data_IF_065926552871
#
_entry.id   IF_065926552871
#
_cell.length_a   1.000
_cell.length_b   1.000
_cell.length_c   1.000
_cell.angle_alpha   90.00
_cell.angle_beta   90.00
_cell.angle_gamma   90.00
#
_symmetry.space_group_name_H-M   'P 1'
#
loop_
_entity.id
_entity.type
_entity.pdbx_description
1 polymer ?
#
# COMPACT_ATOMS: atom_id res chain seq x y z
N UNK A 1 7.74 17.67 -13.04
CA UNK A 1 8.96 16.58 -13.13
C UNK A 1 9.66 16.76 -12.08
N UNK A 2 10.38 17.90 -11.66
CA UNK A 2 10.94 18.17 -10.47
C UNK A 2 10.34 17.64 -9.03
N UNK A 3 9.32 18.35 -8.98
CA UNK A 3 8.50 18.66 -7.87
C UNK A 3 7.98 16.90 -7.93
N UNK A 4 7.55 16.13 -8.28
CA UNK A 4 6.95 14.80 -8.73
C UNK A 4 8.39 13.82 -8.13
N UNK A 5 9.21 14.33 -8.39
CA UNK A 5 11.03 13.60 -8.12
C UNK A 5 11.17 13.71 -6.33
N UNK A 6 11.38 15.25 -6.07
CA UNK A 6 11.15 15.66 -4.87
C UNK A 6 10.12 14.63 -3.81
N UNK A 7 9.28 14.77 -4.32
CA UNK A 7 7.84 14.32 -3.53
C UNK A 7 7.87 12.75 -3.36
N UNK A 8 8.20 11.82 -4.53
CA UNK A 8 8.70 10.47 -4.06
C UNK A 8 9.72 10.59 -2.71
N UNK A 9 11.03 11.24 -3.07
CA UNK A 9 12.23 10.80 -2.28
C UNK A 9 11.96 11.29 -0.83
N UNK A 10 10.31 12.12 -0.72
CA UNK A 10 9.77 12.73 1.06
C UNK A 10 8.92 11.41 1.12
N UNK A 11 8.23 10.83 0.15
CA UNK A 11 7.31 9.78 0.91
C UNK A 11 8.64 8.66 1.24
N UNK A 12 9.36 8.32 0.23
CA UNK A 12 10.13 7.73 1.11
C UNK A 12 10.93 7.15 1.99
N UNK A 13 11.42 8.50 2.15
CA UNK A 13 12.16 9.32 3.41
C UNK A 13 11.43 8.63 5.19
N UNK A 14 9.55 9.29 4.55
CA UNK A 14 8.81 9.21 5.52
C UNK A 14 8.71 7.59 6.05
N UNK A 15 8.11 7.27 5.12
CA UNK A 15 8.07 5.66 5.45
C UNK A 15 9.24 5.17 5.59
N UNK A 16 10.44 5.05 5.52
CA UNK A 16 11.85 4.68 6.08
C UNK A 16 11.91 5.08 7.27
N UNK A 17 11.57 6.05 8.16
CA UNK A 17 11.45 6.69 9.64
C UNK A 17 10.69 5.59 10.10
N UNK A 18 9.41 5.78 9.37
CA UNK A 18 8.44 5.24 10.28
C UNK A 18 8.48 3.63 10.54
N UNK A 19 9.09 2.59 9.41
CA UNK A 19 9.25 1.34 9.84
C UNK A 19 10.73 1.20 10.45
N UNK A 20 11.69 2.11 10.80
CA UNK A 20 12.60 2.24 11.35
C UNK A 20 11.87 2.83 12.73
N UNK A 21 10.95 3.62 13.20
CA UNK A 21 10.34 3.65 14.47
C UNK A 21 9.72 2.27 15.09
N UNK A 22 9.23 1.70 13.55
CA UNK A 22 8.34 0.02 14.31
C UNK A 22 9.40 -0.61 14.81
N UNK A 23 10.43 -0.82 13.64
CA UNK A 23 11.18 -1.90 14.27
C UNK A 23 12.21 -1.60 15.48
N UNK A 24 12.75 -0.71 15.71
CA UNK A 24 13.25 0.08 16.30
C UNK A 24 13.18 0.27 17.85
N UNK A 25 11.86 1.20 18.19
CA UNK A 25 11.50 1.34 19.30
C UNK A 25 10.35 0.50 19.84
N UNK A 26 9.36 -0.31 18.42
CA UNK A 26 8.07 -0.98 19.51
C UNK A 26 8.55 -2.20 19.11
N UNK A 27 9.76 -2.62 18.51
CA UNK A 27 10.29 -4.03 18.70
C UNK A 27 9.56 -5.16 17.80
N UNK A 28 9.21 -4.58 16.55
CA UNK A 28 8.49 -5.36 15.44
C UNK A 28 9.29 -6.08 14.81
N UNK A 29 9.21 -7.33 14.76
CA UNK A 29 9.90 -8.24 13.66
C UNK A 29 9.87 -7.86 12.29
N UNK A 30 8.07 -7.74 11.96
CA UNK A 30 7.53 -7.87 10.46
C UNK A 30 6.80 -7.03 10.28
N UNK A 31 7.32 -5.69 9.37
CA UNK A 31 6.39 -4.96 8.93
C UNK A 31 5.78 -4.77 7.77
N UNK A 32 4.50 -4.90 7.45
CA UNK A 32 3.86 -5.49 5.96
C UNK A 32 3.23 -3.70 5.40
N UNK A 33 3.55 -3.44 4.85
CA UNK A 33 3.48 -2.28 3.93
C UNK A 33 2.51 -2.33 3.11
N UNK A 34 1.24 -2.21 3.02
CA UNK A 34 0.39 -1.90 2.19
C UNK A 34 0.56 -1.09 1.17
N UNK A 35 0.57 -2.08 -0.31
CA UNK A 35 0.33 -1.26 -1.43
C UNK A 35 -0.46 -0.28 -1.94
N UNK A 36 -0.48 0.72 -2.14
CA UNK A 36 -1.15 1.99 -2.78
C UNK A 36 -2.14 1.29 -3.64
N UNK A 37 -3.93 1.87 -3.58
CA UNK A 37 -5.04 1.25 -4.47
C UNK A 37 -4.70 1.82 -5.55
N UNK A 38 -5.28 1.18 -6.30
CA UNK A 38 -5.53 1.80 -7.85
C UNK A 38 -6.04 2.67 -7.90
N UNK A 39 -6.42 3.91 -7.60
CA UNK A 39 -7.16 5.25 -7.41
C UNK A 39 -8.09 5.51 -9.13
N UNK A 40 -6.93 5.15 -10.03
CA UNK A 40 -7.23 5.44 -11.17
C UNK A 40 -9.10 4.55 -11.51
N UNK A 41 -9.36 3.61 -10.86
CA UNK A 41 -10.37 2.82 -11.08
C UNK A 41 -11.52 3.08 -9.56
N UNK A 42 -11.37 3.86 -8.67
CA UNK A 42 -12.16 4.83 -7.57
C UNK A 42 -13.43 5.13 -8.20
N UNK A 43 -14.56 4.51 -8.27
CA UNK A 43 -16.15 5.07 -8.72
C UNK A 43 -16.24 6.35 -8.40
N UNK A 44 -15.64 6.95 -7.11
CA UNK A 44 -16.13 7.99 -7.01
C UNK A 44 -15.28 9.66 -7.13
N UNK A 45 -14.51 8.76 -7.59
CA UNK A 45 -13.25 10.28 -8.17
C UNK A 45 -13.75 10.56 -9.86
N UNK A 46 -14.06 11.92 -9.87
CA UNK A 46 -14.08 12.31 -11.36
C UNK A 46 -13.05 12.29 -12.40
N UNK A 47 -13.09 12.40 -13.74
CA UNK A 47 -11.47 12.61 -14.27
C UNK A 47 -11.84 14.01 -14.24
N UNK A 48 -10.94 15.02 -14.79
CA UNK A 48 -9.71 14.26 -14.47
C UNK A 48 -8.87 14.03 -13.08
N UNK A 49 -8.84 14.20 -12.36
CA UNK A 49 -8.87 13.96 -11.14
C UNK A 49 -8.16 12.38 -10.79
N UNK A 50 -9.41 11.31 -11.43
CA UNK A 50 -8.91 10.53 -11.21
C UNK A 50 -7.66 9.69 -12.17
N UNK A 51 -7.26 10.46 -13.08
CA UNK A 51 -6.37 9.90 -14.00
C UNK A 51 -5.11 10.80 -13.20
N UNK A 52 -4.98 11.39 -12.87
CA UNK A 52 -3.87 11.97 -11.71
C UNK A 52 -3.30 11.69 -10.90
N UNK A 53 -4.49 10.72 -10.05
CA UNK A 53 -4.26 10.40 -8.57
C UNK A 53 -4.33 9.22 -8.76
N UNK A 54 -4.36 7.88 -10.00
CA UNK A 54 -4.11 7.01 -10.20
C UNK A 54 -2.47 7.42 -10.54
N UNK A 55 -2.06 7.67 -11.42
CA UNK A 55 -0.64 8.16 -11.86
C UNK A 55 0.19 8.26 -10.76
N UNK A 56 -0.30 9.19 -9.83
CA UNK A 56 0.71 9.30 -8.49
C UNK A 56 0.22 8.16 -7.52
N UNK A 57 -0.59 7.52 -7.41
CA UNK A 57 -0.15 6.38 -6.93
C UNK A 57 0.30 4.83 -7.32
N UNK A 58 0.25 4.84 -8.58
CA UNK A 58 1.04 4.21 -9.68
C UNK A 58 2.57 4.55 -9.27
N UNK A 59 2.67 5.52 -9.13
CA UNK A 59 4.27 5.65 -9.16
C UNK A 59 4.52 5.75 -7.91
N UNK A 60 4.43 6.52 -6.52
CA UNK A 60 4.46 5.90 -5.51
C UNK A 60 4.79 4.84 -4.99
N UNK A 61 3.42 3.84 -5.55
CA UNK A 61 3.76 2.71 -4.92
C UNK A 61 4.86 1.24 -5.98
N UNK A 62 5.06 1.79 -7.06
CA UNK A 62 6.25 1.32 -7.40
C UNK A 62 7.55 1.79 -6.65
N UNK A 63 7.75 3.24 -6.60
CA UNK A 63 8.93 3.66 -5.65
C UNK A 63 9.45 2.77 -4.06
N UNK A 64 7.67 2.55 -3.30
CA UNK A 64 7.74 2.31 -2.57
C UNK A 64 8.28 0.78 -2.54
N UNK A 65 7.35 -0.63 -3.34
CA UNK A 65 7.94 -1.33 -3.37
C UNK A 65 9.10 -1.53 -3.81
N UNK A 66 9.87 -0.78 -4.94
CA UNK A 66 11.01 -1.12 -5.21
C UNK A 66 12.31 -0.87 -3.64
N UNK A 67 11.79 0.00 -3.02
CA UNK A 67 13.03 0.37 -1.88
C UNK A 67 12.77 -0.55 -0.69
N UNK A 68 11.51 -1.21 -0.67
CA UNK A 68 11.71 -2.68 0.10
C UNK A 68 12.07 -4.00 -0.54
N UNK A 69 12.09 -3.82 -1.66
CA UNK A 69 12.71 -5.42 -2.05
C UNK A 69 13.69 -5.98 -1.32
N UNK A 70 14.24 -5.42 -0.64
CA UNK A 70 15.62 -6.07 0.22
C UNK A 70 15.43 -5.67 1.53
N UNK A 71 14.60 -5.25 2.14
CA UNK A 71 14.14 -4.75 3.07
C UNK A 71 14.32 -5.65 4.17
N UNK A 72 15.38 -5.91 5.27
CA UNK A 72 14.98 -6.62 6.91
C UNK A 72 14.12 -6.81 7.40
N UNK A 73 13.21 -7.29 7.04
CA UNK A 73 11.55 -7.42 8.16
C UNK A 73 10.55 -6.51 7.94
N UNK A 74 10.93 -5.48 6.88
CA UNK A 74 9.89 -4.49 5.75
C UNK A 74 9.61 -5.08 5.19
N UNK A 75 8.43 -5.75 4.70
CA UNK A 75 7.32 -5.99 3.13
C UNK A 75 6.57 -5.12 2.63
N UNK A 76 6.63 -5.35 1.47
CA UNK A 76 5.46 -4.16 0.66
C UNK A 76 5.14 -5.51 0.43
N UNK A 77 3.01 -5.08 0.41
CA UNK A 77 2.42 -6.35 0.49
C UNK A 77 1.23 -5.47 -0.45
N UNK A 78 1.63 -5.35 -1.83
CA UNK A 78 0.55 -5.77 -3.08
C UNK A 78 -0.93 -4.88 -2.53
N UNK A 79 -1.62 -3.99 -2.89
CA UNK A 79 -2.89 -3.80 -2.92
C UNK A 79 -3.91 -5.12 -3.04
N UNK A 80 -5.11 -5.71 -2.75
CA UNK A 80 -5.22 -6.94 -2.54
C UNK A 80 -6.79 -6.40 -3.29
N UNK A 81 -7.62 -7.13 -4.22
CA UNK A 81 -8.93 -6.87 -4.18
C UNK A 81 -9.15 -6.26 -5.43
N UNK A 82 -10.46 -6.03 -6.06
CA UNK A 82 -11.24 -5.50 -7.44
C UNK A 82 -11.49 -4.19 -6.70
N UNK A 83 -11.31 -2.94 -6.92
CA UNK A 83 -11.72 -2.00 -6.72
C UNK A 83 -13.11 -1.63 -7.85
N UNK A 84 -14.26 -2.51 -8.27
CA UNK A 84 -15.20 -2.00 -8.38
C UNK A 84 -16.10 -1.50 -7.55
N UNK A 85 -17.18 -0.98 -8.36
CA UNK A 85 -18.36 -0.85 -7.39
C UNK A 85 -18.97 -1.34 -6.23
N UNK A 86 -18.93 -2.67 -6.93
CA UNK A 86 -19.32 -3.72 -5.82
C UNK A 86 -18.61 -4.45 -5.19
N UNK A 87 -17.25 -4.24 -4.69
CA UNK A 87 -16.46 -4.49 -3.62
C UNK A 87 -16.13 -3.22 -3.08
N UNK A 88 -16.72 -1.94 -3.28
CA UNK A 88 -16.28 -1.13 -2.89
C UNK A 88 -17.34 -0.56 -1.51
N UNK A 89 -16.85 0.75 -0.97
CA UNK A 89 -18.28 0.95 -0.07
C UNK A 89 -19.04 1.96 -0.71
N UNK A 90 -19.95 1.89 -0.28
CA UNK A 90 -21.18 3.20 -0.78
C UNK A 90 -21.20 4.38 -1.64
N UNK A 91 -19.97 5.05 -0.28
CA UNK A 91 -19.06 6.08 -0.97
C UNK A 91 -18.46 6.37 -2.48
N UNK A 92 -18.04 4.73 -2.43
CA UNK A 92 -17.60 4.67 -4.01
C UNK A 92 -15.96 4.96 -4.11
N UNK A 93 -15.46 5.49 -2.56
CA UNK A 93 -14.40 5.83 -2.40
C UNK A 93 -13.26 4.64 -1.34
N UNK A 94 -14.17 4.61 -0.50
CA UNK A 94 -13.85 2.90 1.00
C UNK A 94 -13.69 1.99 0.14
N UNK A 95 -12.77 1.15 0.60
CA UNK A 95 -12.72 -0.54 1.06
C UNK A 95 -14.00 -1.07 1.15
N UNK A 96 -14.24 -1.89 -0.17
CA UNK A 96 -15.84 -3.29 0.95
C UNK A 96 -15.77 -3.91 1.78
N UNK A 97 -16.20 -4.76 2.36
CA UNK A 97 -15.79 -5.95 2.83
C UNK A 97 -14.64 -6.65 1.97
N UNK A 98 -15.51 -7.05 0.66
CA UNK A 98 -14.36 -8.27 0.00
C UNK A 98 -13.00 -7.70 -0.01
N UNK A 99 -12.53 -6.15 -0.31
CA UNK A 99 -11.19 -5.94 -0.41
C UNK A 99 -10.54 -6.06 1.39
N UNK A 100 -11.09 -6.32 2.28
CA UNK A 100 -10.95 -6.05 3.87
C UNK A 100 -10.63 -7.67 3.66
N UNK A 101 -11.40 -8.54 3.40
CA UNK A 101 -11.29 -9.74 3.69
C UNK A 101 -10.05 -10.26 2.94
N UNK A 102 -9.92 -10.10 1.38
CA UNK A 102 -8.58 -10.54 0.25
C UNK A 102 -7.25 -9.67 1.02
N UNK A 103 -7.55 -8.53 1.68
CA UNK A 103 -6.51 -8.18 2.25
C UNK A 103 -6.09 -8.80 3.42
N UNK A 104 -6.71 -9.21 4.46
CA UNK A 104 -6.59 -9.84 5.89
C UNK A 104 -6.25 -10.90 5.22
N UNK A 105 -6.40 -11.43 4.44
CA UNK A 105 -6.04 -13.14 3.78
C UNK A 105 -4.44 -13.08 3.35
N UNK A 106 -4.02 -12.24 3.08
CA UNK A 106 -2.81 -12.11 2.17
C UNK A 106 -2.22 -11.58 3.41
N UNK A 107 -2.27 -10.17 4.69
CA UNK A 107 -1.61 -10.51 5.05
C UNK A 107 -1.03 -11.65 6.29
N UNK A 108 -2.49 -12.47 6.58
CA UNK A 108 -2.46 -13.56 7.36
C UNK A 108 -1.16 -14.32 6.80
N UNK A 109 -1.53 -14.77 5.60
CA UNK A 109 -0.34 -15.96 4.57
C UNK A 109 1.34 -15.40 4.70
N UNK A 110 1.09 -14.29 4.87
CA UNK A 110 2.78 -13.59 4.86
C UNK A 110 3.54 -13.48 6.35
N UNK A 111 2.35 -13.42 7.42
CA UNK A 111 2.90 -13.23 8.80
C UNK A 111 3.11 -14.84 9.15
N UNK A 112 2.13 -16.27 8.63
CA UNK A 112 2.26 -17.25 9.01
C UNK A 112 3.59 -17.55 8.43
N UNK A 113 3.95 -17.34 7.06
CA UNK A 113 4.96 -18.19 6.34
C UNK A 113 6.11 -17.09 6.77
N UNK A 114 6.13 -15.82 7.55
CA UNK A 114 7.55 -15.03 7.81
C UNK A 114 8.13 -15.67 9.25
N UNK A 115 6.80 -15.93 10.14
CA UNK A 115 7.33 -16.78 11.21
C UNK A 115 7.01 -18.74 11.09
N UNK A 116 6.78 -19.39 10.42
CA UNK A 116 6.73 -20.68 10.24
C UNK A 116 5.43 -21.12 11.20
N UNK A 117 4.78 -20.49 11.27
CA UNK A 117 2.81 -20.43 12.17
C UNK A 117 2.35 -21.72 11.12
N UNK A 118 2.21 -22.87 12.15
CA UNK A 118 1.74 -23.85 11.62
C UNK A 118 0.45 -24.14 11.95
#
# INVERSE_FOLDING_TARGET
MVEAVVGVARFLRRQARLHALLHGRFGARLVLVSGLPPMHHFPALPQPLRWYLGERARELDRALAESLREGHGTEHLPFQGDVDAAHMAADGFHPGPPIYDAWGAAAAFRIASAFAIR
#
